data_IF_965355384625
#
_entry.id   IF_965355384625
#
_cell.length_a   1.000
_cell.length_b   1.000
_cell.length_c   1.000
_cell.angle_alpha   90.00
_cell.angle_beta   90.00
_cell.angle_gamma   90.00
#
_symmetry.space_group_name_H-M   'P 1'
#
loop_
_entity.id
_entity.type
_entity.pdbx_description
1 polymer ?
#
# COMPACT_ATOMS: atom_id res chain seq x y z
N UNK A 1 -31.56 -14.05 -36.07
CA UNK A 1 -31.49 -13.26 -35.83
C UNK A 1 -30.34 -12.99 -34.42
N UNK A 2 -29.30 -12.99 -35.08
CA UNK A 2 -28.35 -12.39 -33.40
C UNK A 2 -28.39 -11.36 -32.84
N UNK A 3 -28.27 -11.57 -31.68
CA UNK A 3 -28.66 -10.97 -30.83
C UNK A 3 -27.09 -9.95 -29.93
N UNK A 4 -26.71 -8.59 -30.89
CA UNK A 4 -25.77 -7.85 -30.75
C UNK A 4 -24.93 -8.10 -28.74
N UNK A 5 -24.03 -9.12 -28.58
CA UNK A 5 -23.10 -9.18 -27.79
C UNK A 5 -22.72 -7.70 -26.94
N UNK A 6 -22.60 -6.46 -27.98
CA UNK A 6 -22.01 -5.38 -27.50
C UNK A 6 -22.85 -4.35 -27.20
N UNK A 7 -24.40 -4.62 -25.97
CA UNK A 7 -25.00 -4.04 -25.19
C UNK A 7 -25.81 -4.61 -24.14
N UNK A 8 -25.09 -5.83 -23.82
CA UNK A 8 -25.63 -5.99 -22.03
C UNK A 8 -25.11 -5.39 -20.83
N UNK A 9 -26.34 -4.61 -20.60
CA UNK A 9 -26.19 -3.28 -19.36
C UNK A 9 -24.99 -4.24 -18.54
N UNK A 10 -25.56 -5.54 -17.77
CA UNK A 10 -24.00 -6.43 -17.09
C UNK A 10 -23.06 -6.04 -17.34
N UNK A 11 -22.43 -6.91 -18.62
CA UNK A 11 -21.43 -6.95 -19.60
C UNK A 11 -20.19 -5.09 -18.87
N UNK A 12 -21.08 -4.25 -19.51
CA UNK A 12 -20.48 -2.42 -19.34
C UNK A 12 -20.69 -2.42 -17.26
N UNK A 13 -21.51 -2.38 -16.64
CA UNK A 13 -20.99 -2.27 -15.44
C UNK A 13 -20.12 -3.02 -14.87
N UNK A 14 -19.98 -4.04 -15.33
CA UNK A 14 -18.62 -5.36 -15.21
C UNK A 14 -17.33 -4.44 -15.53
N UNK A 15 -17.62 -4.22 -17.14
CA UNK A 15 -16.34 -3.33 -17.08
C UNK A 15 -15.91 -1.68 -16.78
N UNK A 16 -16.74 -1.27 -16.14
CA UNK A 16 -16.95 0.03 -15.64
C UNK A 16 -16.01 -0.27 -14.44
N UNK A 17 -16.82 -1.32 -13.75
CA UNK A 17 -16.25 -1.84 -12.09
C UNK A 17 -14.60 -2.39 -12.40
N UNK A 18 -13.94 -3.33 -13.76
CA UNK A 18 -12.96 -3.61 -13.54
C UNK A 18 -11.98 -2.33 -14.12
N UNK A 19 -12.47 -1.44 -14.69
CA UNK A 19 -11.54 -0.04 -15.48
C UNK A 19 -11.57 0.71 -13.93
N UNK A 20 -12.30 0.50 -12.83
CA UNK A 20 -12.26 1.95 -11.25
C UNK A 20 -11.41 1.04 -10.80
N UNK A 21 -10.98 -0.21 -10.86
CA UNK A 21 -10.05 -1.25 -9.80
C UNK A 21 -8.90 -1.45 -10.42
N UNK A 22 -8.67 -0.72 -11.81
CA UNK A 22 -7.28 -1.14 -12.29
C UNK A 22 -7.08 -2.90 -12.97
N UNK A 23 -8.45 -3.36 -13.17
CA UNK A 23 -8.37 -4.76 -13.55
C UNK A 23 -8.66 -4.89 -15.25
N UNK A 24 -7.64 -5.71 -15.77
CA UNK A 24 -7.79 -6.15 -17.34
C UNK A 24 -9.79 -6.11 -17.64
N UNK A 25 -9.83 -4.83 -18.29
CA UNK A 25 -11.61 -4.82 -18.68
C UNK A 25 -11.67 -5.55 -19.76
N UNK A 26 -12.00 -7.08 -19.52
CA UNK A 26 -12.69 -7.93 -19.90
C UNK A 26 -14.32 -7.94 -20.16
N UNK A 27 -14.76 -6.97 -19.47
CA UNK A 27 -16.29 -7.89 -19.04
C UNK A 27 -17.19 -9.18 -18.80
N UNK A 28 -15.84 -9.55 -18.19
CA UNK A 28 -16.03 -11.31 -17.73
C UNK A 28 -15.42 -11.30 -16.11
N UNK A 29 -16.40 -12.25 -15.75
CA UNK A 29 -16.46 -12.29 -14.24
C UNK A 29 -15.05 -13.53 -14.18
N UNK A 30 -13.45 -12.81 -14.42
CA UNK A 30 -12.11 -13.77 -14.21
C UNK A 30 -12.20 -13.36 -12.66
N UNK A 31 -11.16 -14.43 -12.28
CA UNK A 31 -10.97 -14.57 -10.91
C UNK A 31 -10.55 -13.54 -10.30
N UNK A 32 -9.46 -12.88 -11.08
CA UNK A 32 -8.72 -11.37 -10.03
C UNK A 32 -10.54 -10.44 -9.86
N UNK A 33 -11.22 -10.52 -10.93
CA UNK A 33 -12.66 -9.67 -10.62
C UNK A 33 -13.11 -9.69 -9.86
N UNK A 34 -13.81 -11.47 -9.67
CA UNK A 34 -14.67 -11.73 -8.32
C UNK A 34 -13.70 -11.84 -6.94
N UNK A 35 -12.24 -11.78 -6.70
CA UNK A 35 -11.64 -11.79 -5.34
C UNK A 35 -11.74 -10.21 -5.60
N UNK A 36 -11.39 -9.29 -6.13
CA UNK A 36 -11.93 -8.24 -5.60
C UNK A 36 -13.36 -7.45 -5.13
N UNK A 37 -14.43 -8.05 -6.08
CA UNK A 37 -15.84 -8.10 -5.25
C UNK A 37 -15.49 -8.69 -3.92
N UNK A 38 -15.48 -9.79 -3.26
CA UNK A 38 -15.39 -10.64 -1.98
C UNK A 38 -14.45 -9.77 -1.32
N UNK A 39 -13.63 -8.70 -1.41
CA UNK A 39 -12.77 -7.84 -0.61
C UNK A 39 -13.73 -7.22 0.17
N UNK A 40 -14.15 -7.04 1.59
CA UNK A 40 -14.94 -5.99 2.48
C UNK A 40 -14.40 -4.75 2.01
N UNK A 41 -15.17 -4.01 1.99
CA UNK A 41 -15.65 -2.28 1.76
C UNK A 41 -16.73 -1.60 2.25
N UNK A 42 -16.30 -0.14 1.82
CA UNK A 42 -17.33 0.72 2.11
C UNK A 42 -18.48 0.47 0.92
N UNK A 43 -19.93 0.99 1.77
CA UNK A 43 -20.84 0.22 1.28
C UNK A 43 -21.58 1.84 0.06
N UNK A 44 -20.73 3.35 -0.23
CA UNK A 44 -21.23 4.04 -0.80
C UNK A 44 -20.70 3.48 -2.19
N UNK A 45 -21.23 4.27 -3.31
CA UNK A 45 -21.22 3.34 -4.39
C UNK A 45 -19.70 4.11 -5.38
N UNK A 46 -18.90 3.85 -5.90
CA UNK A 46 -17.75 3.80 -6.62
C UNK A 46 -18.05 4.97 -8.16
N UNK A 47 -19.67 4.81 -8.76
CA UNK A 47 -19.39 5.35 -10.05
C UNK A 47 -21.18 6.21 -9.53
N UNK A 48 -21.15 7.31 -9.82
CA UNK A 48 -22.66 7.81 -10.29
C UNK A 48 -22.12 9.24 -9.42
N UNK A 49 -23.63 9.57 -8.81
CA UNK A 49 -23.82 11.06 -7.86
C UNK A 49 -22.78 11.48 -6.97
N UNK A 50 -21.81 10.06 -6.66
CA UNK A 50 -20.59 10.29 -5.89
C UNK A 50 -19.34 10.47 -6.28
N UNK A 51 -19.13 10.42 -7.84
CA UNK A 51 -17.85 10.65 -8.44
C UNK A 51 -17.27 11.80 -8.58
N UNK A 52 -17.84 13.06 -8.54
CA UNK A 52 -17.41 14.50 -8.72
C UNK A 52 -18.54 15.02 -8.05
N UNK A 53 -17.69 15.46 -6.65
CA UNK A 53 -18.16 16.33 -6.23
C UNK A 53 -17.78 18.13 -6.00
N UNK A 54 -18.41 18.63 -6.59
CA UNK A 54 -18.32 20.51 -7.11
C UNK A 54 -17.87 20.53 -5.16
N UNK A 55 -17.13 21.83 -5.23
CA UNK A 55 -16.99 22.63 -3.88
C UNK A 55 -17.88 23.24 -3.48
N UNK A 56 -19.03 23.22 -4.43
CA UNK A 56 -19.84 23.70 -3.78
C UNK A 56 -21.46 23.02 -2.84
N UNK A 57 -20.61 21.24 -2.65
CA UNK A 57 -21.65 20.49 -1.80
C UNK A 57 -20.86 20.40 -0.59
N UNK A 58 -19.38 20.81 -0.60
CA UNK A 58 -18.40 20.95 0.81
C UNK A 58 -19.10 21.94 1.53
N UNK A 59 -19.04 21.35 2.85
CA UNK A 59 -19.25 22.05 4.00
C UNK A 59 -19.23 23.83 3.92
N UNK A 60 -19.86 24.29 4.23
CA UNK A 60 -19.52 26.11 3.84
C UNK A 60 -18.66 26.70 4.96
N UNK A 61 -18.49 25.71 6.13
CA UNK A 61 -18.12 26.43 7.26
C UNK A 61 -16.59 25.54 7.80
N UNK A 62 -15.93 25.73 8.65
CA UNK A 62 -14.70 25.00 8.76
C UNK A 62 -15.04 24.25 10.39
N UNK A 63 -16.04 24.67 11.21
CA UNK A 63 -16.49 24.37 12.45
C UNK A 63 -17.65 23.01 12.00
N UNK A 64 -17.02 22.05 12.31
CA UNK A 64 -17.76 21.31 11.97
C UNK A 64 -18.47 19.96 13.28
N UNK A 65 -19.38 20.16 13.82
CA UNK A 65 -19.70 19.12 15.37
C UNK A 65 -20.39 18.08 14.77
N UNK A 66 -20.07 16.82 15.63
CA UNK A 66 -20.33 15.59 15.30
C UNK A 66 -21.10 15.23 17.02
N UNK A 67 -21.58 13.81 16.99
CA UNK A 67 -22.57 13.49 17.82
C UNK A 67 -22.38 12.07 17.50
N UNK A 68 -21.83 11.11 18.38
CA UNK A 68 -22.21 9.86 18.71
C UNK A 68 -23.34 9.54 18.61
N UNK A 69 -24.37 8.88 17.95
CA UNK A 69 -25.95 8.79 19.19
C UNK A 69 -25.62 7.06 19.76
N UNK A 70 -25.26 5.79 19.58
CA UNK A 70 -24.61 4.62 19.98
C UNK A 70 -23.62 4.26 19.92
N UNK A 71 -22.89 3.34 21.32
CA UNK A 71 -21.83 2.86 20.93
C UNK A 71 -22.10 0.85 20.17
N UNK A 72 -21.05 0.68 19.80
CA UNK A 72 -20.64 -0.86 19.51
C UNK A 72 -20.73 -1.33 20.82
N UNK A 73 -20.81 -2.99 21.19
CA UNK A 73 -20.67 -3.49 21.92
C UNK A 73 -19.12 -4.47 22.03
N UNK A 74 -18.72 -4.13 21.20
CA UNK A 74 -17.38 -4.62 20.95
C UNK A 74 -15.75 -4.20 21.44
N UNK A 75 -16.54 -2.72 21.90
CA UNK A 75 -15.24 -1.64 22.21
C UNK A 75 -15.78 -1.26 23.47
N UNK A 76 -14.91 -0.29 24.11
CA UNK A 76 -15.26 0.48 25.57
C UNK A 76 -15.66 1.84 24.77
N UNK A 77 -16.78 2.14 25.22
CA UNK A 77 -16.86 3.75 24.70
C UNK A 77 -16.07 4.79 24.87
N UNK A 78 -14.66 4.73 25.73
CA UNK A 78 -13.71 5.74 25.17
C UNK A 78 -12.80 4.77 23.96
N UNK A 79 -12.33 3.69 23.89
CA UNK A 79 -11.84 3.35 22.56
C UNK A 79 -13.01 3.68 21.14
N UNK A 80 -13.97 3.57 21.09
CA UNK A 80 -15.27 4.39 20.25
C UNK A 80 -14.78 5.52 20.13
N UNK A 81 -14.74 6.65 21.45
CA UNK A 81 -14.61 7.91 21.41
C UNK A 81 -13.40 8.15 20.83
N UNK A 82 -11.85 7.21 21.44
CA UNK A 82 -10.53 7.65 20.59
C UNK A 82 -10.61 7.08 18.94
N UNK A 83 -11.02 6.18 18.78
CA UNK A 83 -10.96 6.30 17.17
C UNK A 83 -11.54 7.29 16.71
N UNK A 84 -12.41 7.18 16.75
CA UNK A 84 -13.66 8.52 16.50
C UNK A 84 -12.84 9.58 16.29
N UNK A 85 -12.47 10.27 17.06
CA UNK A 85 -11.64 11.48 17.43
C UNK A 85 -10.20 11.42 16.97
N UNK A 86 -9.27 10.24 16.44
CA UNK A 86 -8.93 10.12 15.77
C UNK A 86 -9.06 10.00 14.34
N UNK A 87 -9.93 9.77 13.67
CA UNK A 87 -10.60 9.71 12.71
C UNK A 87 -10.72 10.93 11.78
N UNK A 88 -11.40 12.03 12.80
CA UNK A 88 -11.09 13.50 12.16
C UNK A 88 -10.07 13.87 12.27
N UNK A 89 -9.25 13.31 13.23
CA UNK A 89 -7.56 14.55 13.56
C UNK A 89 -7.12 14.51 12.17
N UNK A 90 -7.36 13.03 11.56
CA UNK A 90 -6.79 12.39 10.01
C UNK A 90 -6.78 14.12 8.98
N UNK A 91 -7.82 14.28 8.98
CA UNK A 91 -8.61 15.26 7.98
C UNK A 91 -8.10 16.68 8.80
N UNK A 92 -8.15 17.02 9.94
CA UNK A 92 -8.20 18.27 10.46
C UNK A 92 -6.65 18.74 10.47
N UNK A 93 -5.69 18.28 10.62
CA UNK A 93 -4.14 17.89 10.42
C UNK A 93 -3.45 18.69 9.20
N UNK A 94 -4.35 18.02 8.22
CA UNK A 94 -4.00 18.48 6.52
C UNK A 94 -4.99 19.66 5.87
N UNK A 95 -5.98 19.91 7.07
CA UNK A 95 -7.35 20.90 6.48
C UNK A 95 -7.15 22.23 7.47
N UNK A 96 -8.15 23.48 7.13
CA UNK A 96 -8.90 24.31 8.25
C UNK A 96 -9.66 23.85 8.94
N UNK A 97 -10.55 22.36 9.02
CA UNK A 97 -11.28 22.26 9.46
C UNK A 97 -11.05 21.97 11.37
N UNK A 98 -12.04 22.39 12.08
CA UNK A 98 -12.14 21.76 13.20
C UNK A 98 -13.35 21.41 13.86
N UNK A 99 -13.28 19.81 14.42
CA UNK A 99 -14.42 19.13 14.99
C UNK A 99 -14.89 18.73 16.38
N UNK A 100 -15.91 18.91 16.59
CA UNK A 100 -16.32 19.37 18.28
C UNK A 100 -17.58 18.36 18.53
N UNK A 101 -17.29 17.77 18.98
CA UNK A 101 -18.42 16.93 19.79
C UNK A 101 -19.60 17.07 20.22
N UNK A 102 -20.56 17.26 19.83
CA UNK A 102 -21.80 17.73 21.21
C UNK A 102 -22.43 16.49 21.42
N UNK A 103 -23.56 16.77 22.49
CA UNK A 103 -23.85 15.53 22.70
C UNK A 103 -25.52 15.99 22.71
N UNK A 104 -26.08 17.05 22.91
CA UNK A 104 -27.37 17.10 22.45
C UNK A 104 -27.74 18.40 21.24
N UNK A 105 -28.47 17.96 20.97
CA UNK A 105 -29.36 18.89 19.76
C UNK A 105 -28.99 18.55 18.62
N UNK A 106 -28.62 19.07 17.67
CA UNK A 106 -28.48 19.31 15.71
C UNK A 106 -27.53 18.89 16.06
N UNK A 107 -26.40 18.30 15.15
CA UNK A 107 -25.01 18.39 14.48
C UNK A 107 -25.12 18.32 13.03
N UNK A 108 -24.07 18.35 12.28
CA UNK A 108 -23.73 18.31 10.97
C UNK A 108 -23.56 16.72 10.75
N UNK A 109 -22.34 16.05 11.66
CA UNK A 109 -22.75 14.18 11.51
C UNK A 109 -23.15 13.81 12.90
N UNK A 110 -24.00 12.93 12.34
CA UNK A 110 -24.38 11.96 13.63
C UNK A 110 -23.80 10.40 13.09
N UNK A 111 -23.15 10.08 14.47
CA UNK A 111 -22.48 8.91 13.96
C UNK A 111 -23.01 7.59 14.68
N UNK A 112 -23.77 6.93 13.74
CA UNK A 112 -24.59 5.39 14.65
C UNK A 112 -23.88 4.03 14.31
N UNK A 113 -23.79 2.75 14.92
CA UNK A 113 -23.57 1.57 14.90
C UNK A 113 -25.02 0.62 14.83
N UNK A 114 -24.96 0.49 13.53
CA UNK A 114 -26.83 -0.21 13.38
C UNK A 114 -26.79 -1.63 12.03
N UNK A 115 -27.50 -2.15 12.52
CA UNK A 115 -27.65 -3.81 11.65
C UNK A 115 -28.53 -3.70 10.45
N UNK A 116 -28.28 -4.64 9.59
CA UNK A 116 -29.52 -4.74 8.35
C UNK A 116 -30.46 -3.53 8.12
N UNK A 117 -31.22 -3.54 7.51
CA UNK A 117 -32.31 -1.80 7.34
C UNK A 117 -32.89 -1.06 8.87
N UNK A 118 -32.11 -0.18 8.50
CA UNK A 118 -31.88 0.89 9.61
C UNK A 118 -32.43 2.34 8.88
N UNK A 119 -33.83 2.38 7.75
CA UNK A 119 -34.12 3.12 7.26
C UNK A 119 -33.31 4.29 6.43
N UNK A 120 -32.78 4.25 5.98
CA UNK A 120 -31.69 5.23 5.26
C UNK A 120 -32.08 4.97 3.43
N UNK A 121 -32.59 3.80 3.47
CA UNK A 121 -32.67 3.19 2.16
C UNK A 121 -31.49 2.15 2.06
N UNK A 122 -30.63 2.06 2.99
CA UNK A 122 -28.94 1.91 2.29
C UNK A 122 -28.42 0.48 3.26
N UNK A 123 -29.60 -0.65 3.57
CA UNK A 123 -29.44 -1.29 4.47
C UNK A 123 -28.10 -2.04 4.41
N UNK A 124 -27.31 -3.15 6.00
CA UNK A 124 -26.39 -3.88 5.59
C UNK A 124 -26.28 -4.98 5.20
N UNK A 125 -25.38 -5.86 5.03
CA UNK A 125 -25.35 -7.56 4.52
C UNK A 125 -25.13 -8.58 5.22
N UNK A 126 -25.23 -7.55 6.89
CA UNK A 126 -24.61 -8.59 7.77
C UNK A 126 -23.01 -9.06 8.23
N UNK A 127 -22.27 -9.76 8.39
CA UNK A 127 -20.36 -10.04 8.89
C UNK A 127 -20.24 -9.72 7.74
N UNK A 128 -18.81 -9.57 7.73
CA UNK A 128 -18.24 -8.63 6.46
C UNK A 128 -19.24 -7.92 5.25
N UNK A 129 -18.72 -7.87 3.66
CA UNK A 129 -19.37 -7.37 2.97
C UNK A 129 -19.34 -5.82 3.37
N UNK A 130 -20.05 -5.11 3.50
CA UNK A 130 -20.27 -3.89 3.44
C UNK A 130 -20.08 -3.36 5.25
N UNK A 131 -18.92 -2.90 5.42
CA UNK A 131 -18.47 -2.49 6.59
C UNK A 131 -18.95 -0.93 7.27
N UNK A 132 -19.70 -0.37 6.09
CA UNK A 132 -20.22 0.95 7.02
C UNK A 132 -20.38 2.26 5.69
N UNK A 133 -21.00 3.00 5.61
CA UNK A 133 -21.48 4.02 4.61
C UNK A 133 -21.17 5.61 5.25
N UNK A 134 -21.36 6.61 4.57
CA UNK A 134 -21.52 7.92 5.12
C UNK A 134 -21.86 9.05 3.66
N UNK A 135 -23.20 9.47 4.41
CA UNK A 135 -23.53 10.52 3.25
C UNK A 135 -22.89 11.90 2.95
N UNK A 136 -22.99 12.73 1.46
CA UNK A 136 -22.08 13.40 1.97
C UNK A 136 -22.59 14.54 1.86
N UNK A 137 -21.95 15.62 2.86
CA UNK A 137 -22.18 16.93 3.32
C UNK A 137 -23.69 17.44 2.79
N UNK A 138 -24.89 18.02 3.67
CA UNK A 138 -25.77 18.19 3.11
C UNK A 138 -26.60 18.65 4.73
N UNK A 139 -28.17 18.79 4.05
CA UNK A 139 -28.86 19.10 5.52
C UNK A 139 -29.36 17.57 5.97
N UNK A 140 -30.40 17.10 6.99
CA UNK A 140 -30.79 16.44 6.96
C UNK A 140 -30.21 15.03 7.40
N UNK A 141 -30.09 14.23 6.71
CA UNK A 141 -29.10 12.83 6.91
C UNK A 141 -27.51 13.15 6.08
N UNK A 142 -27.77 14.37 5.44
CA UNK A 142 -25.87 14.71 5.01
C UNK A 142 -25.17 15.03 5.93
N UNK A 143 -23.73 14.27 5.97
CA UNK A 143 -22.68 14.19 6.68
C UNK A 143 -23.25 12.83 7.72
N UNK A 144 -24.30 12.31 7.86
CA UNK A 144 -24.23 10.92 8.91
C UNK A 144 -23.68 9.83 8.24
N UNK A 145 -23.06 9.37 9.68
CA UNK A 145 -21.94 8.04 9.15
C UNK A 145 -22.86 6.99 9.69
N UNK A 146 -22.48 5.28 9.32
CA UNK A 146 -23.30 4.50 9.76
C UNK A 146 -22.01 3.54 9.80
N UNK A 147 -21.93 3.03 10.59
CA UNK A 147 -20.95 1.87 10.39
C UNK A 147 -21.96 0.50 11.02
N UNK A 148 -22.17 -0.69 9.95
CA UNK A 148 -22.14 -2.39 10.74
C UNK A 148 -21.75 -2.63 12.04
N UNK A 149 -23.09 -2.69 12.65
CA UNK A 149 -22.87 -3.21 14.51
C UNK A 149 -23.09 -4.99 14.03
N UNK A 150 -23.36 -5.54 12.98
CA UNK A 150 -22.73 -7.38 12.55
C UNK A 150 -21.64 -7.55 12.28
N UNK A 151 -20.58 -6.61 12.17
CA UNK A 151 -19.21 -6.72 12.67
C UNK A 151 -18.23 -6.22 13.58
N UNK A 152 -17.54 -7.60 13.76
CA UNK A 152 -16.48 -6.63 15.07
C UNK A 152 -15.73 -5.74 15.05
N UNK A 153 -15.91 -4.85 15.66
CA UNK A 153 -14.48 -3.18 15.86
C UNK A 153 -13.73 -3.90 16.58
N UNK A 154 -12.54 -2.89 16.03
CA UNK A 154 -10.96 -3.91 16.95
C UNK A 154 -10.70 -2.22 16.85
N UNK A 155 -9.65 -1.70 18.07
CA UNK A 155 -8.28 -0.87 18.42
C UNK A 155 -7.42 -1.22 17.70
N UNK A 156 -7.14 -2.69 17.04
CA UNK A 156 -5.51 -2.59 17.16
C UNK A 156 -5.85 -3.33 15.44
N UNK A 157 -4.71 -4.13 14.98
CA UNK A 157 -3.95 -5.07 13.92
C UNK A 157 -5.34 -5.87 13.30
N UNK A 158 -6.38 -6.41 13.87
CA UNK A 158 -7.29 -7.09 13.86
C UNK A 158 -8.31 -7.04 13.02
N UNK A 159 -8.75 -7.28 11.85
CA UNK A 159 -10.16 -6.83 11.25
C UNK A 159 -11.05 -7.03 11.71
N UNK A 160 -12.11 -5.73 12.29
CA UNK A 160 -12.43 -4.57 11.24
C UNK A 160 -11.83 -3.33 12.50
N UNK A 161 -10.67 -2.42 12.13
CA UNK A 161 -10.25 -1.55 13.08
C UNK A 161 -11.13 -0.13 12.36
N UNK A 162 -11.84 0.37 13.63
CA UNK A 162 -12.66 1.35 13.75
C UNK A 162 -12.21 2.58 13.40
N UNK A 163 -10.90 2.61 13.77
CA UNK A 163 -10.50 3.68 13.32
C UNK A 163 -10.05 4.28 11.76
N UNK A 164 -9.75 2.95 10.84
CA UNK A 164 -9.54 2.77 9.87
C UNK A 164 -10.93 3.02 8.76
N UNK A 165 -12.20 2.45 9.52
CA UNK A 165 -13.25 2.55 8.51
C UNK A 165 -13.93 4.17 8.79
N UNK A 166 -13.43 4.79 10.03
CA UNK A 166 -14.45 5.79 10.74
C UNK A 166 -13.48 6.74 9.86
N UNK A 167 -11.90 6.82 9.37
CA UNK A 167 -11.39 7.87 8.55
C UNK A 167 -11.94 7.91 7.42
N UNK A 168 -12.03 6.77 6.81
CA UNK A 168 -12.47 6.63 5.48
C UNK A 168 -14.19 7.22 5.01
N UNK A 169 -15.02 6.92 5.87
CA UNK A 169 -16.79 7.22 6.00
C UNK A 169 -16.55 8.85 6.31
N UNK A 170 -15.52 9.40 7.10
CA UNK A 170 -15.27 11.15 7.33
C UNK A 170 -14.81 11.49 6.00
N UNK A 171 -14.02 10.86 4.66
CA UNK A 171 -13.51 11.67 3.87
C UNK A 171 -14.95 11.81 2.91
N UNK A 172 -16.41 11.25 3.35
CA UNK A 172 -17.15 11.01 2.15
C UNK A 172 -18.44 11.94 3.17
N UNK A 173 -18.58 11.85 4.39
CA UNK A 173 -18.98 13.55 5.25
C UNK A 173 -18.00 14.57 5.07
N UNK A 174 -17.33 14.48 4.13
CA UNK A 174 -16.36 16.07 4.14
C UNK A 174 -16.43 16.13 2.51
N UNK A 175 -17.17 15.51 1.81
CA UNK A 175 -17.26 15.66 0.17
C UNK A 175 -16.57 14.56 -0.49
N UNK A 176 -15.71 14.02 -0.05
CA UNK A 176 -15.33 12.86 -0.69
C UNK A 176 -15.51 11.90 -1.89
N UNK A 177 -15.18 11.50 -2.90
CA UNK A 177 -15.68 10.39 -3.87
C UNK A 177 -15.01 9.23 -2.95
N UNK A 178 -14.74 8.27 -3.89
CA UNK A 178 -14.15 6.73 -3.52
C UNK A 178 -13.02 7.53 -4.72
N UNK A 179 -11.56 7.19 -4.17
CA UNK A 179 -10.67 7.29 -5.20
C UNK A 179 -10.31 5.82 -5.78
N UNK A 180 -9.52 6.31 -6.93
CA UNK A 180 -8.90 5.45 -7.61
C UNK A 180 -8.10 4.55 -8.27
N UNK A 181 -7.35 5.23 -6.55
CA UNK A 181 -5.70 4.69 -6.07
C UNK A 181 -5.71 4.53 -4.73
N UNK A 182 -5.03 2.92 -5.44
CA UNK A 182 -5.31 1.60 -4.47
C UNK A 182 -4.53 1.84 -3.30
N UNK A 183 -3.71 2.72 -3.11
CA UNK A 183 -2.98 3.56 -1.56
C UNK A 183 -4.12 4.48 -0.87
N UNK A 184 -4.69 5.23 -1.58
CA UNK A 184 -5.80 6.41 -1.17
C UNK A 184 -6.26 5.77 0.28
N UNK A 185 -6.67 6.32 1.23
CA UNK A 185 -7.50 6.13 2.40
C UNK A 185 -9.58 5.94 1.74
N UNK A 186 -9.24 6.75 0.66
CA UNK A 186 -10.69 6.75 0.07
C UNK A 186 -10.68 5.86 -1.29
N UNK A 187 -9.95 4.54 -1.21
CA UNK A 187 -9.87 3.90 -1.78
C UNK A 187 -11.01 2.89 -1.31
N UNK A 188 -12.46 2.22 -2.05
CA UNK A 188 -13.40 1.57 -1.79
C UNK A 188 -13.16 0.52 -0.65
N UNK A 189 -12.41 -0.62 -0.66
CA UNK A 189 -11.82 -1.67 0.09
C UNK A 189 -11.25 -1.03 1.35
N UNK A 190 -11.56 -2.20 2.05
CA UNK A 190 -10.70 -2.09 3.36
C UNK A 190 -9.41 -2.11 3.52
N UNK A 191 -8.43 -0.90 4.41
CA UNK A 191 -6.95 -0.66 3.57
C UNK A 191 -6.25 -1.75 4.34
N UNK A 192 -5.31 -2.24 3.19
CA UNK A 192 -4.03 -3.45 3.67
C UNK A 192 -3.25 -2.03 4.49
N UNK A 193 -3.01 -1.74 5.69
CA UNK A 193 -2.52 -0.56 6.20
C UNK A 193 -2.33 -0.57 8.26
N UNK A 194 -1.34 -0.76 8.52
CA UNK A 194 -1.08 -0.90 10.36
C UNK A 194 -1.43 0.53 10.62
N UNK A 195 -2.84 0.11 11.08
CA UNK A 195 -3.63 1.37 11.49
C UNK A 195 -2.50 2.21 12.86
N UNK A 196 -1.70 1.76 13.57
CA UNK A 196 -0.83 2.32 14.66
C UNK A 196 0.17 3.63 13.61
N UNK A 197 0.78 3.03 12.64
CA UNK A 197 1.44 3.76 11.99
C UNK A 197 1.09 4.42 10.85
N UNK A 198 -0.80 4.32 10.59
CA UNK A 198 -1.78 5.45 9.50
C UNK A 198 -0.77 6.79 8.95
N UNK A 199 -0.31 6.98 7.60
CA UNK A 199 -0.45 8.23 7.39
C UNK A 199 -1.63 8.53 6.62
N UNK A 200 -2.10 9.86 6.34
CA UNK A 200 -3.14 9.85 5.45
C UNK A 200 -2.09 10.10 3.90
N UNK A 201 -2.81 9.56 2.69
CA UNK A 201 -2.08 9.39 1.62
C UNK A 201 -1.77 10.44 0.75
N UNK A 202 -1.38 10.99 -0.38
CA UNK A 202 -1.02 12.30 -1.23
C UNK A 202 -2.36 12.28 -1.71
N UNK A 203 -2.95 11.50 -2.50
CA UNK A 203 -4.40 11.51 -2.77
C UNK A 203 -5.36 12.04 -2.24
N UNK A 204 -5.43 11.42 -0.97
CA UNK A 204 -6.47 12.36 0.11
C UNK A 204 -6.48 13.61 0.28
N UNK A 205 -4.75 13.96 0.60
CA UNK A 205 -4.69 15.13 0.85
C UNK A 205 -4.89 16.40 0.00
N UNK A 206 -4.24 15.93 -1.31
CA UNK A 206 -4.92 16.63 -2.52
C UNK A 206 -6.18 17.23 -2.53
N UNK A 207 -7.05 16.01 -2.03
CA UNK A 207 -8.52 15.92 -2.97
C UNK A 207 -9.11 16.50 -1.62
N UNK A 208 -9.04 16.73 -0.23
CA UNK A 208 -9.49 17.34 1.05
C UNK A 208 -8.91 18.71 1.17
N UNK A 209 -7.90 18.68 0.41
CA UNK A 209 -7.11 20.20 0.66
C UNK A 209 -7.69 21.06 -0.92
N UNK A 210 -8.46 20.49 -1.87
CA UNK A 210 -9.38 21.08 -3.16
C UNK A 210 -10.02 21.35 -2.46
N UNK A 211 -10.75 21.07 -1.58
CA UNK A 211 -12.20 21.29 -1.38
C UNK A 211 -12.18 22.60 0.13
N UNK A 212 -11.42 21.89 1.41
CA UNK A 212 -11.01 23.01 2.19
C UNK A 212 -10.08 24.13 2.52
N UNK A 213 -8.64 23.99 1.42
CA UNK A 213 -7.77 24.18 1.22
C UNK A 213 -6.74 23.78 2.64
N UNK A 214 -5.78 24.26 2.30
CA UNK A 214 -4.74 23.27 3.38
C UNK A 214 -4.43 24.11 4.49
N UNK A 215 -4.08 23.49 5.89
CA UNK A 215 -4.40 23.89 7.34
C UNK A 215 -3.34 25.03 7.54
N UNK A 216 -3.25 25.91 8.47
CA UNK A 216 -2.49 27.02 8.73
C UNK A 216 -1.22 26.99 9.69
N UNK A 217 -1.02 25.28 8.97
CA UNK A 217 0.72 24.46 9.83
C UNK A 217 1.52 25.29 9.19
N UNK A 218 2.70 25.60 9.47
CA UNK A 218 3.68 26.69 8.17
C UNK A 218 4.39 25.18 7.43
N UNK A 219 4.41 24.00 8.23
CA UNK A 219 4.90 22.85 7.70
C UNK A 219 3.76 22.63 6.96
N UNK A 220 3.69 21.91 5.99
CA UNK A 220 2.52 21.49 5.22
C UNK A 220 2.60 19.86 5.22
N UNK A 221 1.75 18.88 6.06
CA UNK A 221 1.94 17.49 5.97
C UNK A 221 2.02 16.69 4.41
N UNK A 222 2.81 15.80 3.94
CA UNK A 222 2.98 14.75 3.25
C UNK A 222 2.71 13.70 3.60
N UNK A 223 2.05 13.39 2.55
CA UNK A 223 1.76 11.59 2.62
C UNK A 223 2.32 10.32 1.80
N UNK A 224 1.82 8.91 1.87
CA UNK A 224 3.01 8.24 0.95
C UNK A 224 2.46 7.85 -0.13
N UNK A 225 2.80 8.11 -1.18
CA UNK A 225 2.54 7.92 -2.36
C UNK A 225 2.31 6.11 -3.21
N UNK A 226 1.25 6.58 -3.84
CA UNK A 226 1.54 5.19 -4.57
C UNK A 226 2.08 5.08 -5.88
N UNK A 227 3.36 4.29 -6.22
CA UNK A 227 4.12 4.37 -7.42
C UNK A 227 3.13 3.90 -8.74
N UNK A 228 3.61 4.57 -9.64
CA UNK A 228 3.08 4.71 -10.65
C UNK A 228 4.37 3.97 -11.81
N UNK A 229 3.50 2.79 -12.08
CA UNK A 229 5.00 1.88 -13.27
C UNK A 229 5.40 2.33 -14.27
N UNK A 230 4.67 3.59 -14.61
CA UNK A 230 5.75 4.41 -15.86
C UNK A 230 6.29 5.25 -15.21
N UNK A 231 6.22 5.71 -14.51
CA UNK A 231 7.22 6.79 -14.31
C UNK A 231 8.80 6.49 -14.18
N UNK A 232 9.41 7.18 -15.32
CA UNK A 232 10.69 7.17 -15.56
C UNK A 232 11.54 7.57 -14.28
N UNK A 233 11.33 8.06 -13.59
CA UNK A 233 11.42 8.46 -11.84
C UNK A 233 11.80 7.58 -11.13
N UNK A 234 11.06 6.04 -10.99
CA UNK A 234 10.84 5.49 -10.05
C UNK A 234 12.35 5.22 -9.52
N UNK A 235 11.98 4.79 -8.31
CA UNK A 235 13.49 4.46 -7.18
C UNK A 235 12.79 3.09 -6.77
N UNK A 236 13.64 2.05 -6.69
CA UNK A 236 13.20 0.91 -5.68
C UNK A 236 13.95 0.83 -4.64
N UNK A 237 13.58 0.08 -3.51
CA UNK A 237 13.81 -0.16 -2.51
C UNK A 237 14.76 -1.76 -2.14
N UNK A 238 14.42 -2.42 -2.96
CA UNK A 238 14.72 -3.82 -3.26
C UNK A 238 13.84 -4.80 -4.20
N UNK A 239 14.60 -5.65 -4.77
CA UNK A 239 14.37 -6.22 -6.40
C UNK A 239 14.91 -7.79 -6.03
N UNK A 240 13.75 -8.52 -6.47
CA UNK A 240 14.15 -9.84 -6.12
C UNK A 240 13.87 -10.79 -7.13
N UNK A 241 14.32 -12.12 -7.72
CA UNK A 241 13.58 -13.15 -8.24
C UNK A 241 12.85 -13.89 -7.47
N UNK A 242 11.52 -14.64 -7.68
CA UNK A 242 10.89 -15.54 -6.36
C UNK A 242 10.32 -16.28 -8.09
N UNK A 243 10.25 -17.38 -8.29
CA UNK A 243 10.15 -18.93 -8.54
C UNK A 243 10.30 -18.26 -10.57
N UNK A 244 11.00 -17.51 -11.08
CA UNK A 244 11.10 -17.07 -12.17
C UNK A 244 10.09 -15.50 -12.69
N UNK A 245 9.68 -15.04 -11.37
CA UNK A 245 8.90 -13.29 -11.97
C UNK A 245 10.31 -12.46 -10.98
N UNK A 246 10.09 -11.67 -11.35
CA UNK A 246 10.42 -10.37 -10.69
C UNK A 246 9.57 -9.58 -9.93
N UNK A 247 10.38 -8.81 -8.65
CA UNK A 247 9.55 -8.26 -7.67
C UNK A 247 10.33 -7.00 -7.40
N UNK A 248 9.88 -5.54 -7.76
CA UNK A 248 10.12 -4.99 -7.29
C UNK A 248 9.22 -4.14 -6.17
N UNK A 249 10.44 -3.96 -4.80
CA UNK A 249 9.68 -3.07 -4.16
C UNK A 249 10.19 -1.28 -3.91
N UNK A 250 8.56 -0.72 -4.02
CA UNK A 250 8.45 0.87 -3.37
C UNK A 250 7.66 0.89 -2.36
N UNK A 251 8.06 1.56 -1.50
CA UNK A 251 7.63 1.95 -0.08
C UNK A 251 6.72 0.65 -0.07
N UNK A 252 5.68 0.78 0.79
CA UNK A 252 4.60 -0.54 0.67
C UNK A 252 4.08 -1.15 -0.31
N UNK A 253 4.49 -0.66 -1.01
CA UNK A 253 3.77 -1.66 -2.40
C UNK A 253 5.02 -2.51 -3.03
N UNK A 254 4.69 -3.31 -4.36
CA UNK A 254 5.29 -4.54 -4.66
C UNK A 254 4.82 -4.37 -6.19
N UNK A 255 6.02 -4.51 -7.36
CA UNK A 255 5.23 -4.09 -8.59
C UNK A 255 5.73 -5.81 -9.29
N UNK A 256 4.92 -6.89 -9.16
CA UNK A 256 5.07 -7.71 -9.18
C UNK A 256 4.90 -7.88 -11.29
N UNK A 257 6.43 -8.67 -11.48
CA UNK A 257 7.05 -8.41 -13.07
C UNK A 257 6.26 -9.79 -13.65
N UNK A 258 5.86 -10.19 -14.23
CA UNK A 258 5.56 -11.95 -15.04
C UNK A 258 6.27 -11.47 -16.40
N UNK A 259 7.96 -11.86 -16.35
CA UNK A 259 8.57 -11.18 -17.69
C UNK A 259 8.53 -12.41 -19.41
N UNK A 260 7.84 -13.37 -19.34
CA UNK A 260 6.78 -14.16 -19.79
C UNK A 260 5.71 -13.22 -20.72
N UNK A 261 5.07 -12.94 -20.09
CA UNK A 261 3.83 -12.04 -20.18
C UNK A 261 3.47 -10.69 -20.51
N UNK A 262 4.68 -10.27 -20.10
CA UNK A 262 4.40 -8.70 -19.72
C UNK A 262 3.40 -7.62 -19.05
N UNK A 263 3.04 -8.19 -18.58
CA UNK A 263 2.28 -8.44 -17.43
C UNK A 263 2.77 -7.53 -16.00
N UNK A 264 2.58 -6.32 -15.29
CA UNK A 264 2.81 -6.00 -14.32
C UNK A 264 1.80 -5.70 -13.20
N UNK A 265 1.42 -6.05 -12.13
CA UNK A 265 0.67 -6.52 -10.85
C UNK A 265 1.30 -5.31 -9.75
N UNK A 266 0.54 -4.32 -9.45
CA UNK A 266 0.74 -3.56 -8.35
C UNK A 266 -0.04 -3.98 -6.79
N UNK A 267 1.15 -4.43 -6.08
CA UNK A 267 0.30 -5.07 -4.89
C UNK A 267 0.53 -4.27 -3.33
N UNK A 268 0.19 -4.48 -2.46
CA UNK A 268 0.98 -3.95 -1.15
C UNK A 268 1.65 -5.16 -0.52
N UNK A 269 2.56 -4.66 -0.43
CA UNK A 269 3.76 -5.93 0.33
C UNK A 269 3.03 -6.83 1.65
N UNK A 270 1.86 -5.96 2.07
CA UNK A 270 1.50 -6.88 3.30
C UNK A 270 -0.07 -7.86 2.86
N UNK A 271 -0.20 -7.61 1.63
CA UNK A 271 -0.98 -8.41 0.54
C UNK A 271 -0.40 -10.15 0.50
N UNK A 272 0.78 -9.80 0.31
CA UNK A 272 1.77 -11.11 -0.07
C UNK A 272 2.02 -11.59 1.46
N UNK A 273 3.03 -11.00 2.20
CA UNK A 273 3.44 -11.51 3.36
C UNK A 273 2.96 -10.29 4.60
N UNK A 274 2.00 -10.82 4.64
CA UNK A 274 0.98 -10.29 6.06
C UNK A 274 1.99 -9.47 7.13
N UNK A 275 2.92 -10.26 7.84
CA UNK A 275 3.90 -10.07 8.66
C UNK A 275 5.21 -9.47 8.20
N UNK A 276 5.63 -8.84 7.21
CA UNK A 276 6.20 -7.96 6.77
C UNK A 276 6.23 -6.71 7.13
N UNK A 277 7.49 -6.19 7.26
CA UNK A 277 7.67 -4.70 7.79
C UNK A 277 6.48 -4.03 6.31
N UNK A 278 6.44 -2.91 6.95
CA UNK A 278 5.49 -1.52 5.01
C UNK A 278 6.23 -1.43 4.66
N UNK A 279 7.67 -1.92 4.70
CA UNK A 279 8.57 -1.16 3.41
C UNK A 279 10.18 -2.26 3.54
N UNK A 280 10.94 -2.17 2.92
CA UNK A 280 11.58 -3.69 2.59
C UNK A 280 13.14 -2.80 2.25
N UNK A 281 14.41 -2.64 2.89
CA UNK A 281 15.45 -2.17 2.54
C UNK A 281 15.95 -3.26 1.73
N UNK A 282 16.40 -4.21 1.56
CA UNK A 282 17.21 -5.20 0.74
C UNK A 282 16.25 -6.75 1.00
N UNK A 283 16.54 -7.41 -0.28
CA UNK A 283 15.98 -8.97 -0.76
C UNK A 283 16.78 -9.12 -1.59
N UNK A 284 17.00 -10.94 -1.29
CA UNK A 284 17.73 -11.84 -2.53
C UNK A 284 16.77 -13.29 -1.95
N UNK A 285 17.12 -14.05 -2.90
CA UNK A 285 16.67 -15.53 -3.41
C UNK A 285 17.94 -16.26 -2.93
N UNK A 286 18.27 -17.31 -2.42
CA UNK A 286 18.54 -18.36 -2.44
C UNK A 286 18.72 -19.16 -3.12
N UNK A 287 18.90 -19.69 -4.45
CA UNK A 287 18.92 -20.71 -5.25
C UNK A 287 18.89 -22.14 -4.94
N UNK A 288 19.86 -22.26 -4.38
CA UNK A 288 20.00 -23.16 -3.20
C UNK A 288 19.16 -23.40 -2.92
N UNK A 289 18.41 -22.85 -1.69
CA UNK A 289 17.06 -23.33 -0.90
C UNK A 289 15.71 -22.83 -1.58
N UNK A 290 15.93 -21.96 -2.34
CA UNK A 290 14.84 -21.63 -2.91
C UNK A 290 13.67 -20.34 -1.92
N UNK A 291 14.87 -20.35 -0.88
CA UNK A 291 14.33 -19.70 0.24
C UNK A 291 14.56 -17.89 -0.10
N UNK A 292 13.61 -16.92 0.49
CA UNK A 292 14.41 -15.48 0.12
C UNK A 292 14.03 -14.62 1.73
N UNK A 293 15.19 -13.86 1.24
CA UNK A 293 15.67 -13.36 2.54
C UNK A 293 15.68 -11.93 2.39
N UNK A 294 14.80 -11.33 3.42
CA UNK A 294 14.14 -10.14 3.35
C UNK A 294 14.85 -9.27 4.62
N UNK A 295 15.11 -7.90 4.20
CA UNK A 295 16.11 -6.94 5.45
C UNK A 295 15.33 -5.67 5.87
N UNK A 296 15.25 -5.52 6.76
CA UNK A 296 14.86 -4.17 7.22
C UNK A 296 15.59 -3.88 8.52
N UNK A 297 16.54 -2.45 8.46
CA UNK A 297 16.94 -2.20 10.00
C UNK A 297 18.11 -2.87 9.91
N UNK A 298 18.08 -3.19 11.48
CA UNK A 298 19.17 -4.87 11.58
C UNK A 298 18.86 -5.98 11.80
N UNK A 299 17.39 -6.12 11.00
CA UNK A 299 16.99 -7.57 11.18
C UNK A 299 16.50 -8.15 9.51
N UNK A 300 16.16 -9.15 9.71
CA UNK A 300 15.99 -10.21 8.39
C UNK A 300 14.81 -11.19 8.55
N UNK A 301 14.07 -11.31 7.80
CA UNK A 301 12.90 -12.58 7.88
C UNK A 301 13.45 -13.40 6.15
N UNK A 302 13.14 -14.84 6.93
CA UNK A 302 12.87 -15.88 5.83
C UNK A 302 11.65 -15.91 4.88
N UNK A 303 11.93 -16.27 4.26
CA UNK A 303 10.66 -16.54 3.21
C UNK A 303 10.21 -17.79 2.35
N UNK A 304 9.27 -18.84 2.59
CA UNK A 304 9.21 -19.89 1.92
C UNK A 304 7.71 -19.39 0.33
N UNK A 305 8.23 -18.93 -0.63
CA UNK A 305 7.75 -18.51 -1.26
C UNK A 305 6.24 -17.19 -0.61
N UNK A 306 4.89 -17.55 -0.48
CA UNK A 306 4.43 -16.61 0.28
C UNK A 306 4.47 -16.66 1.99
N UNK A 307 5.05 -17.48 2.33
CA UNK A 307 4.95 -17.92 3.78
C UNK A 307 6.07 -17.12 4.05
N UNK A 308 6.29 -16.79 5.65
CA UNK A 308 6.92 -16.38 6.42
C UNK A 308 7.69 -17.42 7.58
N UNK A 309 8.86 -18.12 6.78
CA UNK A 309 9.30 -19.28 7.88
C UNK A 309 9.83 -18.86 8.81
N UNK A 310 10.52 -18.17 8.83
CA UNK A 310 11.21 -17.61 10.11
C UNK A 310 11.53 -15.98 10.30
N UNK A 311 11.66 -15.14 11.39
CA UNK A 311 11.73 -14.20 11.55
C UNK A 311 11.16 -13.02 12.65
N UNK A 312 11.60 -12.34 12.67
CA UNK A 312 12.74 -11.44 12.48
C UNK A 312 14.06 -11.97 13.44
N UNK A 313 15.19 -11.96 12.67
CA UNK A 313 16.43 -12.29 13.04
C UNK A 313 17.67 -11.10 13.00
N UNK A 314 18.44 -11.05 14.08
CA UNK A 314 19.94 -10.01 13.56
C UNK A 314 20.44 -10.27 12.64
N UNK A 315 20.82 -9.09 11.91
CA UNK A 315 21.86 -9.55 10.88
C UNK A 315 22.92 -9.90 11.26
N UNK A 316 23.45 -9.78 12.38
CA UNK A 316 24.74 -10.20 13.37
C UNK A 316 24.73 -11.35 12.77
N UNK A 317 23.56 -12.59 12.75
CA UNK A 317 23.92 -13.82 12.62
C UNK A 317 24.32 -14.13 11.15
N UNK A 318 23.79 -12.85 10.52
CA UNK A 318 24.75 -13.61 8.88
C UNK A 318 26.59 -13.02 9.42
N UNK A 319 26.85 -12.49 10.15
CA UNK A 319 28.47 -11.93 10.60
C UNK A 319 28.30 -10.99 10.58
N UNK A 320 27.41 -9.88 9.93
CA UNK A 320 27.98 -8.62 10.01
C UNK A 320 28.22 -8.12 11.69
N UNK A 321 29.03 -6.81 11.51
CA UNK A 321 29.67 -6.01 12.68
C UNK A 321 28.17 -5.15 13.77
N UNK A 322 28.33 -4.89 14.78
CA UNK A 322 27.51 -4.19 14.95
C UNK A 322 27.20 -2.82 14.68
N UNK A 323 28.08 -2.06 13.79
CA UNK A 323 27.72 -0.65 13.33
C UNK A 323 26.94 -0.68 12.13
N UNK A 324 27.11 -2.31 11.62
CA UNK A 324 25.98 -1.93 10.36
C UNK A 324 24.53 -2.16 11.01
N UNK A 325 23.95 -0.95 10.62
CA UNK A 325 22.23 -0.96 10.91
C UNK A 325 21.03 -1.01 9.69
N UNK A 326 21.53 -1.28 8.65
CA UNK A 326 20.85 -1.79 7.73
C UNK A 326 21.60 -1.87 6.54
N UNK A 327 20.95 -3.02 5.45
CA UNK A 327 22.09 -3.47 4.28
C UNK A 327 20.86 -2.51 2.99
N UNK A 328 21.75 -1.91 1.98
CA UNK A 328 20.71 -1.22 0.99
C UNK A 328 20.37 -2.28 -0.12
N UNK A 329 21.13 -3.02 -0.16
CA UNK A 329 20.56 -4.06 -1.29
C UNK A 329 21.45 -5.68 -1.16
N UNK A 330 20.75 -6.33 -1.97
CA UNK A 330 21.41 -7.95 -1.28
C UNK A 330 21.09 -8.79 -2.62
N UNK A 331 21.84 -9.26 -3.04
CA UNK A 331 21.86 -10.47 -4.25
C UNK A 331 23.12 -11.21 -4.33
N UNK A 332 22.03 -13.20 -4.61
CA UNK A 332 22.87 -14.00 -5.44
C UNK A 332 23.54 -14.09 -6.54
N UNK A 333 24.92 -14.53 -6.61
CA UNK A 333 25.66 -14.91 -7.79
C UNK A 333 25.76 -16.33 -7.64
N UNK A 334 24.90 -16.94 -8.16
CA UNK A 334 24.64 -18.38 -8.84
C UNK A 334 25.89 -18.92 -8.85
N UNK A 335 26.39 -18.96 -9.69
CA UNK A 335 27.60 -19.72 -10.51
C UNK A 335 28.84 -19.21 -9.49
N UNK A 336 29.31 -18.03 -8.47
CA UNK A 336 30.26 -18.30 -7.48
C UNK A 336 29.79 -18.89 -6.09
N UNK A 337 28.33 -19.03 -6.13
CA UNK A 337 27.89 -19.34 -4.74
C UNK A 337 27.56 -18.71 -3.72
N UNK A 338 28.49 -17.16 -3.95
CA UNK A 338 27.73 -15.94 -3.10
C UNK A 338 26.96 -15.37 -3.20
N UNK A 339 26.65 -14.64 -1.85
CA UNK A 339 25.98 -13.65 -1.65
C UNK A 339 25.95 -12.18 -1.60
N UNK A 340 26.03 -11.30 -2.83
CA UNK A 340 26.77 -10.01 -2.06
C UNK A 340 26.08 -9.29 -1.34
N UNK A 341 25.93 -8.67 -0.34
CA UNK A 341 25.59 -7.51 0.94
C UNK A 341 25.90 -5.72 0.34
N UNK A 342 25.32 -5.05 -0.11
CA UNK A 342 25.90 -3.69 -0.12
C UNK A 342 25.83 -2.64 0.78
N UNK A 343 26.20 -1.85 1.35
CA UNK A 343 25.87 -1.13 2.38
C UNK A 343 26.88 -0.15 2.37
N UNK A 344 26.02 1.27 2.13
CA UNK A 344 27.07 2.13 1.70
C UNK A 344 27.60 2.16 0.45
N UNK A 345 28.91 2.86 0.70
CA UNK A 345 29.83 3.15 -0.49
C UNK A 345 30.62 1.53 -0.54
N UNK A 346 30.86 0.41 0.19
CA UNK A 346 30.86 -1.14 0.44
C UNK A 346 30.11 -2.30 0.05
N UNK A 347 30.54 -3.17 -0.05
CA UNK A 347 29.84 -4.36 -0.15
C UNK A 347 30.73 -5.91 0.59
N UNK A 348 30.15 -6.51 1.25
CA UNK A 348 30.44 -7.61 1.90
C UNK A 348 29.77 -9.11 1.08
N UNK A 349 31.12 -10.38 1.05
CA UNK A 349 30.65 -11.36 0.19
C UNK A 349 30.76 -12.58 0.96
N UNK A 350 29.66 -13.36 1.37
CA UNK A 350 28.58 -14.15 1.71
C UNK A 350 28.92 -15.47 0.84
N UNK A 351 29.77 -16.50 1.68
CA UNK A 351 29.32 -18.16 0.76
C UNK A 351 28.62 -18.56 1.25
N UNK A 352 27.54 -18.72 0.99
CA UNK A 352 26.27 -19.53 1.07
C UNK A 352 26.83 -21.21 1.23
N UNK A 353 28.09 -21.47 0.68
CA UNK A 353 27.70 -23.36 1.10
C UNK A 353 28.33 -23.20 2.61
N UNK A 354 29.34 -22.37 3.45
CA UNK A 354 30.35 -22.15 4.29
C UNK A 354 29.23 -21.69 5.09
N UNK A 355 27.96 -20.82 4.89
CA UNK A 355 27.18 -19.82 5.51
C UNK A 355 27.83 -18.87 6.97
N UNK A 356 29.07 -18.32 5.90
CA UNK A 356 29.90 -17.00 6.59
C UNK A 356 30.29 -15.89 5.59
N UNK A 357 30.68 -14.96 6.29
CA UNK A 357 31.47 -13.87 5.44
C UNK A 357 32.85 -14.38 5.01
N UNK A 358 33.16 -14.03 4.40
CA UNK A 358 34.58 -13.69 2.99
C UNK A 358 35.32 -13.23 4.39
N UNK A 359 36.63 -14.01 4.03
CA UNK A 359 37.45 -12.58 4.75
C UNK A 359 38.19 -12.14 3.32
N UNK A 360 38.45 -10.64 4.00
CA UNK A 360 39.09 -9.72 3.23
C UNK A 360 37.98 -8.66 2.86
N UNK A 361 36.68 -8.55 3.53
CA UNK A 361 35.58 -8.22 3.09
C UNK A 361 35.18 -6.98 4.88
N UNK A 362 34.23 -5.87 4.72
CA UNK A 362 33.94 -5.02 3.16
C UNK A 362 35.18 -4.85 2.42
N UNK A 363 34.95 -4.83 1.04
CA UNK A 363 35.59 -3.85 0.08
C UNK A 363 34.77 -2.65 -0.69
N UNK A 364 35.58 -1.95 -1.14
CA UNK A 364 34.43 -0.88 -1.92
C UNK A 364 34.19 -1.01 -3.10
N UNK A 365 33.22 -0.81 -3.59
CA UNK A 365 32.42 -0.93 -4.78
C UNK A 365 32.53 -0.43 -5.77
N UNK A 366 33.41 0.43 -5.92
CA UNK A 366 33.94 1.06 -7.05
C UNK A 366 35.35 0.41 -7.55
N UNK A 367 35.75 -0.30 -6.25
CA UNK A 367 37.26 -1.32 -6.69
C UNK A 367 36.56 -2.69 -7.58
N UNK A 368 35.34 -3.31 -7.36
CA UNK A 368 35.08 -4.11 -7.72
C UNK A 368 33.85 -4.32 -8.68
N UNK A 369 33.69 -3.47 -8.66
CA UNK A 369 32.37 -3.21 -9.83
C UNK A 369 32.32 -1.36 -10.55
N UNK A 370 33.51 -1.32 -11.68
CA UNK A 370 34.09 -0.73 -11.85
C UNK A 370 32.69 0.37 -12.89
N UNK A 371 32.71 1.58 -12.89
CA UNK A 371 31.31 2.20 -13.42
C UNK A 371 30.18 2.70 -12.43
N UNK A 372 30.18 2.05 -11.30
CA UNK A 372 29.36 2.02 -10.39
C UNK A 372 29.15 2.93 -9.46
N UNK A 373 27.90 3.71 -8.97
CA UNK A 373 27.90 4.70 -7.15
C UNK A 373 28.44 4.17 -6.50
N UNK A 374 28.82 4.86 -5.72
CA UNK A 374 28.73 4.05 -4.36
C UNK A 374 27.66 3.80 -3.51
N UNK A 375 26.20 4.18 -3.52
CA UNK A 375 25.40 3.41 -3.40
C UNK A 375 24.43 2.76 -3.92
N UNK A 376 24.20 1.52 -4.26
CA UNK A 376 23.30 0.33 -4.62
C UNK A 376 21.58 0.58 -3.75
N UNK A 377 20.72 0.84 -4.01
CA UNK A 377 19.02 0.88 -3.87
C UNK A 377 18.63 -0.19 -4.10
N UNK A 378 18.69 -1.22 -5.00
CA UNK A 378 18.61 -2.25 -5.55
C UNK A 378 19.23 -3.15 -6.10
N UNK A 379 19.52 -4.58 -6.34
CA UNK A 379 19.86 -5.79 -7.25
C UNK A 379 19.62 -7.14 -6.88
N UNK A 380 19.35 -7.42 -8.33
CA UNK A 380 18.92 -9.33 -8.52
C UNK A 380 19.68 -9.65 -9.51
N UNK A 381 19.76 -10.91 -9.52
CA UNK A 381 20.86 -11.55 -10.95
C UNK A 381 19.94 -12.28 -11.63
N UNK A 382 19.95 -12.10 -12.73
CA UNK A 382 18.96 -12.77 -13.80
C UNK A 382 19.81 -13.13 -14.88
N UNK A 383 19.62 -14.01 -15.83
CA UNK A 383 19.92 -14.73 -17.45
C UNK A 383 21.46 -14.31 -17.18
N UNK A 384 22.45 -14.53 -16.17
CA UNK A 384 23.37 -14.63 -15.84
C UNK A 384 24.58 -13.07 -15.73
N UNK A 385 23.45 -12.10 -15.75
CA UNK A 385 24.25 -10.60 -15.28
C UNK A 385 23.43 -10.10 -13.53
N UNK A 386 24.10 -9.45 -13.21
CA UNK A 386 24.06 -8.87 -11.99
C UNK A 386 23.15 -7.06 -12.78
N UNK A 387 21.86 -6.88 -12.14
CA UNK A 387 21.42 -6.03 -12.88
C UNK A 387 21.01 -4.92 -11.41
N UNK A 388 21.74 -3.65 -11.31
CA UNK A 388 21.86 -2.99 -10.73
C UNK A 388 21.00 -2.00 -10.20
N UNK A 389 20.22 -0.92 -9.55
CA UNK A 389 19.64 0.38 -9.47
C UNK A 389 20.28 1.31 -8.53
N UNK A 390 20.83 2.65 -9.04
CA UNK A 390 21.29 3.73 -7.94
C UNK A 390 19.82 4.81 -8.92
N UNK A 391 19.39 4.96 -8.09
CA UNK A 391 18.09 6.28 -8.28
C UNK A 391 17.23 5.90 -9.48
N UNK A 392 17.59 6.83 -10.60
CA UNK A 392 16.20 6.08 -11.61
C UNK A 392 16.77 5.86 -12.75
N UNK A 393 18.30 4.69 -12.73
CA UNK A 393 18.71 4.22 -13.77
C UNK A 393 19.32 2.64 -13.29
N UNK A 394 18.92 1.90 -14.13
CA UNK A 394 19.24 0.33 -14.12
C UNK A 394 20.49 0.18 -14.81
N UNK A 395 21.48 -0.51 -14.20
CA UNK A 395 23.18 -1.07 -15.12
C UNK A 395 23.11 -2.50 -14.99
N UNK A 396 23.13 -3.05 -16.42
CA UNK A 396 24.09 -4.23 -17.02
C UNK A 396 24.72 -4.76 -16.37
N UNK A 397 25.35 -5.45 -15.86
CA UNK A 397 26.89 -5.20 -14.94
C UNK A 397 26.57 -7.21 -15.09
N UNK A 398 28.04 -7.38 -16.20
CA UNK A 398 28.60 -8.67 -16.23
C UNK A 398 29.80 -9.02 -15.02
N UNK A 399 29.46 -9.91 -14.85
CA UNK A 399 30.54 -10.34 -13.27
C UNK A 399 31.73 -10.42 -13.97
N UNK A 400 31.88 -11.69 -15.35
CA UNK A 400 32.75 -12.27 -15.99
C UNK A 400 33.91 -11.42 -16.36
N UNK A 401 33.29 -9.80 -17.17
CA UNK A 401 34.32 -9.43 -17.99
C UNK A 401 34.43 -7.62 -16.84
N UNK A 402 33.98 -8.16 -15.61
CA UNK A 402 33.46 -6.57 -15.11
C UNK A 402 33.21 -5.71 -15.86
N UNK A 403 32.40 -5.53 -16.22
CA UNK A 403 31.50 -4.41 -17.43
C UNK A 403 30.48 -4.18 -17.38
N UNK A 404 29.18 -2.92 -17.78
CA UNK A 404 28.37 -2.27 -17.58
C UNK A 404 27.97 -2.31 -19.34
N UNK A 405 27.12 -3.35 -19.57
CA UNK A 405 27.06 -3.99 -21.04
C UNK A 405 26.17 -2.60 -21.42
N UNK A 406 25.03 -2.20 -20.43
CA UNK A 406 24.08 -1.48 -20.73
C UNK A 406 23.49 -0.64 -19.47
N UNK A 407 23.17 0.56 -19.88
CA UNK A 407 22.81 1.45 -18.98
C UNK A 407 20.87 1.96 -19.04
N UNK A 408 19.87 1.66 -18.10
CA UNK A 408 18.50 1.84 -18.83
C UNK A 408 17.86 2.84 -17.74
N UNK A 409 16.62 3.25 -17.99
CA UNK A 409 15.62 3.90 -16.65
C UNK A 409 15.34 2.34 -15.96
N UNK A 410 15.24 2.80 -14.80
CA UNK A 410 15.02 1.79 -13.39
C UNK A 410 13.48 1.08 -13.58
N UNK A 411 12.19 1.59 -14.57
CA UNK A 411 11.17 1.08 -15.01
C UNK A 411 11.34 0.29 -16.37
N UNK A 412 12.55 0.23 -16.93
CA UNK A 412 12.33 -1.00 -18.02
C UNK A 412 11.93 -2.37 -18.39
N UNK A 413 11.58 -2.55 -16.64
CA UNK A 413 11.13 -4.07 -16.86
C UNK A 413 10.05 -3.86 -16.48
N UNK A 414 9.40 -3.10 -16.40
CA UNK A 414 7.75 -2.88 -16.12
C UNK A 414 6.99 -2.82 -17.33
N UNK A 415 7.23 -3.00 -18.28
CA UNK A 415 6.34 -3.14 -19.34
C UNK A 415 6.12 -1.46 -20.35
N UNK A 416 7.06 -0.76 -19.81
CA UNK A 416 6.85 1.02 -20.65
C UNK A 416 7.94 1.38 -21.47
#
# INVERSE_FOLDING_TARGET
MGRNKKNNPFVKKLQEMQQFFGLNVTGKLDHKTIRMMEKPRCGVHDIGLYSAVPKSVAWQKNDITYKIENFTPDMSAADVESSIKRAFKVWSDVTPLTFRRVYEGDCDIEIKFVTGDHKDNSPFDGPHGVLAHAFQPGPAIGGDTHFDDDETFTTNSQLYNLFLVAAHEFGHALGLPHSTDQGALMYPTYPTTDPHNFQLPQDDINAIQSLYGKSTNPVQPTGPTTPSKCDPNIVFDAAMTLRGELFFFVNRFVLRVHPRVGETDLLFIQELWPSLPNDIDAVYENPFTGENIVFKGNKYWTLSGFDVSQGPRSIMKLGFPKNVKKIDAAVTVEHLSKTYFFVNNKYYSYDEEKQAMDKGFPRFIAKDFPGMRPKIDAAFYYQGLLYFFQGEAQYEFNTGTKRIQQVLKSNSWLGC
#
